data_IF_884751062142
#
_entry.id   IF_884751062142
#
_cell.length_a   1.000
_cell.length_b   1.000
_cell.length_c   1.000
_cell.angle_alpha   90.00
_cell.angle_beta   90.00
_cell.angle_gamma   90.00
#
_symmetry.space_group_name_H-M   'P 1'
#
loop_
_entity.id
_entity.type
_entity.pdbx_description
1 polymer ?
#
# COMPACT_ATOMS: atom_id res chain seq x y z
N UNK A 1 -15.79 15.95 19.45
CA UNK A 1 -14.43 15.76 18.38
C UNK A 1 -13.12 15.15 19.98
N UNK A 2 -12.94 13.90 19.32
CA UNK A 2 -11.93 13.51 20.62
C UNK A 2 -10.41 13.86 19.96
N UNK A 3 -9.87 14.70 20.64
CA UNK A 3 -8.60 15.26 20.74
C UNK A 3 -7.52 13.94 20.41
N UNK A 4 -7.25 13.91 19.24
CA UNK A 4 -6.06 13.26 18.28
C UNK A 4 -5.12 13.61 19.56
N UNK A 5 -4.65 12.26 20.47
CA UNK A 5 -3.68 12.10 21.41
C UNK A 5 -2.17 12.37 20.32
N UNK A 6 -1.47 13.51 21.26
CA UNK A 6 0.13 13.43 20.20
C UNK A 6 1.08 12.35 19.95
N UNK A 7 0.58 11.43 20.40
CA UNK A 7 1.24 9.56 19.44
C UNK A 7 0.25 9.82 18.36
N UNK A 8 -0.84 9.88 17.91
CA UNK A 8 -0.98 9.58 16.67
C UNK A 8 -0.27 10.62 15.53
N UNK A 9 -0.36 11.39 15.79
CA UNK A 9 0.35 12.28 14.96
C UNK A 9 2.12 12.07 14.80
N UNK A 10 2.45 11.41 15.85
CA UNK A 10 3.94 10.84 15.75
C UNK A 10 4.21 9.66 14.70
N UNK A 11 3.20 8.73 15.28
CA UNK A 11 3.28 7.27 14.56
C UNK A 11 3.05 7.99 12.99
N UNK A 12 1.81 8.78 12.63
CA UNK A 12 1.74 8.90 11.47
C UNK A 12 3.00 9.75 10.84
N UNK A 13 3.61 10.54 11.31
CA UNK A 13 4.29 11.22 10.74
C UNK A 13 5.85 10.30 10.72
N UNK A 14 6.03 9.38 11.39
CA UNK A 14 7.42 8.32 11.30
C UNK A 14 6.40 7.61 10.12
N UNK A 15 5.41 6.76 9.55
CA UNK A 15 4.69 6.32 8.64
C UNK A 15 5.19 7.18 7.33
N UNK A 16 4.84 8.39 7.45
CA UNK A 16 4.95 9.38 6.02
C UNK A 16 6.87 9.05 6.02
N UNK A 17 7.60 9.42 6.63
CA UNK A 17 9.21 9.31 6.86
C UNK A 17 9.33 8.29 6.03
N UNK A 18 9.42 6.98 6.74
CA UNK A 18 9.92 5.74 6.36
C UNK A 18 8.84 5.30 5.13
N UNK A 19 7.65 5.44 4.57
CA UNK A 19 7.29 5.41 3.60
C UNK A 19 7.56 5.72 2.05
N UNK A 20 7.64 7.28 2.39
CA UNK A 20 7.96 8.26 1.36
C UNK A 20 9.17 8.24 0.05
N UNK A 21 10.10 7.40 0.64
CA UNK A 21 11.09 7.08 -0.56
C UNK A 21 11.04 5.66 -1.15
N UNK A 22 9.88 4.78 -0.61
CA UNK A 22 9.74 3.26 -0.95
C UNK A 22 9.45 3.27 -2.88
N UNK A 23 8.73 4.49 -3.36
CA UNK A 23 8.73 3.99 -4.45
C UNK A 23 9.91 4.49 -5.33
N UNK A 24 10.65 5.74 -5.32
CA UNK A 24 11.77 5.85 -5.46
C UNK A 24 12.58 5.28 -5.62
N UNK A 25 13.25 4.59 -4.24
CA UNK A 25 13.85 3.46 -4.09
C UNK A 25 13.61 2.12 -4.95
N UNK A 26 12.43 1.45 -4.93
CA UNK A 26 11.91 0.63 -5.62
C UNK A 26 12.22 0.66 -7.16
N UNK A 27 11.99 1.94 -7.63
CA UNK A 27 12.28 1.95 -9.10
C UNK A 27 14.17 2.24 -9.54
N UNK A 28 14.82 3.14 -8.45
CA UNK A 28 15.97 2.97 -8.12
C UNK A 28 16.78 1.26 -8.27
N UNK A 29 15.98 0.69 -7.61
CA UNK A 29 16.69 -1.11 -7.14
C UNK A 29 16.47 -1.97 -8.56
N UNK A 30 15.18 -1.39 -9.72
CA UNK A 30 14.79 -2.14 -10.91
C UNK A 30 16.17 -1.83 -11.43
N UNK A 31 16.93 -0.92 -11.34
CA UNK A 31 18.06 -0.93 -12.18
C UNK A 31 19.15 -1.81 -12.55
N UNK A 32 18.88 -2.24 -10.98
CA UNK A 32 19.97 -3.49 -10.91
C UNK A 32 19.54 -5.21 -10.38
N UNK A 33 18.30 -4.99 -9.99
CA UNK A 33 17.58 -5.93 -9.81
C UNK A 33 15.88 -6.45 -10.63
N UNK A 34 16.19 -7.50 -10.66
CA UNK A 34 14.65 -8.21 -11.29
C UNK A 34 13.18 -7.89 -10.45
N UNK A 35 12.22 -7.40 -10.76
CA UNK A 35 11.09 -6.88 -10.34
C UNK A 35 11.10 -8.68 -9.14
N UNK A 36 10.60 -9.45 -9.43
CA UNK A 36 10.67 -10.85 -8.85
C UNK A 36 11.51 -11.06 -7.74
N UNK A 37 12.84 -10.29 -8.08
CA UNK A 37 13.85 -10.68 -6.64
C UNK A 37 13.79 -9.71 -5.43
N UNK A 38 13.39 -8.35 -6.03
CA UNK A 38 12.90 -7.15 -5.17
C UNK A 38 11.41 -7.92 -4.37
N UNK A 39 10.95 -8.18 -5.08
CA UNK A 39 9.16 -8.97 -4.25
C UNK A 39 9.45 -10.36 -3.11
N UNK A 40 10.31 -11.23 -3.58
CA UNK A 40 11.31 -12.10 -2.80
C UNK A 40 11.61 -11.74 -1.46
N UNK A 41 12.78 -10.97 -1.73
CA UNK A 41 13.67 -10.28 -1.31
C UNK A 41 12.99 -9.68 0.23
N UNK A 42 11.78 -8.81 0.00
CA UNK A 42 11.11 -7.90 1.29
C UNK A 42 10.37 -8.72 1.63
N UNK A 43 10.13 -9.63 0.80
CA UNK A 43 8.34 -10.66 1.93
C UNK A 43 9.93 -11.68 2.81
N UNK A 44 10.78 -11.84 2.03
CA UNK A 44 11.37 -12.90 3.40
C UNK A 44 12.33 -12.09 4.49
N UNK A 45 12.18 -10.70 4.23
CA UNK A 45 12.94 -9.86 5.24
C UNK A 45 12.01 -9.58 5.60
N UNK A 46 10.93 -8.96 5.62
CA UNK A 46 9.85 -9.10 6.50
C UNK A 46 9.37 -10.12 7.06
N UNK A 47 9.35 -11.12 6.41
CA UNK A 47 8.94 -12.78 7.13
C UNK A 47 9.86 -12.97 8.54
N UNK A 48 11.24 -12.83 7.86
CA UNK A 48 12.25 -13.25 9.23
C UNK A 48 11.98 -12.11 10.25
N UNK A 49 12.08 -10.99 10.21
CA UNK A 49 11.57 -9.83 11.19
C UNK A 49 10.24 -10.08 11.79
N UNK A 50 9.36 -10.44 10.96
CA UNK A 50 8.14 -10.94 11.66
C UNK A 50 8.46 -11.97 13.18
N UNK A 51 8.96 -13.21 11.88
CA UNK A 51 9.14 -14.59 12.82
C UNK A 51 9.64 -14.23 14.09
N UNK A 52 10.96 -13.72 14.12
CA UNK A 52 11.69 -13.19 15.15
C UNK A 52 10.86 -12.53 15.90
N UNK A 53 9.96 -11.15 15.47
CA UNK A 53 9.11 -10.51 16.76
C UNK A 53 7.98 -11.44 17.28
N UNK A 54 7.46 -12.27 16.68
CA UNK A 54 6.37 -13.46 16.82
C UNK A 54 7.12 -14.37 18.01
N UNK A 55 8.33 -14.85 18.17
CA UNK A 55 9.18 -15.32 19.04
C UNK A 55 9.27 -14.64 20.06
N UNK A 56 9.81 -13.58 20.27
CA UNK A 56 10.14 -12.70 20.94
C UNK A 56 9.14 -12.33 22.07
N UNK A 57 8.02 -11.98 21.02
CA UNK A 57 6.72 -11.60 21.92
C UNK A 57 5.98 -13.16 22.38
N UNK A 58 6.38 -14.44 22.54
CA UNK A 58 5.58 -15.10 22.45
C UNK A 58 4.17 -15.48 21.96
N UNK A 59 3.98 -15.22 20.96
CA UNK A 59 2.58 -14.71 20.49
C UNK A 59 1.94 -16.61 19.56
N UNK A 60 0.48 -15.98 20.41
CA UNK A 60 0.04 -17.86 19.85
C UNK A 60 -0.22 -17.76 18.62
N UNK A 61 -0.55 -19.27 18.09
CA UNK A 61 -0.50 -19.99 16.37
C UNK A 61 -1.70 -19.18 16.23
N UNK A 62 -2.25 -18.67 14.91
CA UNK A 62 -3.21 -17.89 14.51
C UNK A 62 -4.46 -19.55 14.78
N UNK A 63 -5.68 -19.09 14.76
CA UNK A 63 -6.73 -20.20 14.95
C UNK A 63 -6.96 -20.48 13.39
N UNK A 64 -7.76 -21.88 13.05
CA UNK A 64 -8.33 -21.89 11.47
C UNK A 64 -9.32 -21.13 10.93
N UNK A 65 -10.09 -20.27 11.74
CA UNK A 65 -10.41 -19.19 11.26
C UNK A 65 -10.04 -17.99 10.59
N UNK A 66 -8.91 -18.10 11.14
CA UNK A 66 -7.97 -16.73 10.97
C UNK A 66 -7.37 -16.67 9.56
N UNK A 67 -7.10 -17.99 9.17
CA UNK A 67 -6.01 -18.47 7.99
C UNK A 67 -6.16 -17.86 6.87
N UNK A 68 -8.02 -18.02 6.13
CA UNK A 68 -8.28 -17.26 4.99
C UNK A 68 -7.96 -15.90 4.86
N UNK A 69 -8.20 -14.66 5.85
CA UNK A 69 -7.40 -13.50 5.99
C UNK A 69 -6.64 -13.49 5.60
N UNK A 70 -5.72 -14.17 6.57
CA UNK A 70 -4.14 -14.35 6.27
C UNK A 70 -3.62 -14.39 5.23
N UNK A 71 -4.13 -15.40 4.31
CA UNK A 71 -3.74 -16.01 3.02
C UNK A 71 -4.08 -14.20 2.12
N UNK A 72 -5.13 -13.88 2.57
CA UNK A 72 -5.39 -12.80 1.58
C UNK A 72 -4.41 -11.27 2.05
N UNK A 73 -4.44 -11.17 2.99
CA UNK A 73 -3.54 -10.23 2.90
C UNK A 73 -2.17 -10.51 2.56
N UNK A 74 -1.70 -11.90 2.71
CA UNK A 74 -0.24 -12.53 2.37
C UNK A 74 -0.57 -11.95 0.62
N UNK A 75 -1.31 -12.69 -0.30
CA UNK A 75 -1.71 -12.53 -1.21
C UNK A 75 -1.69 -11.47 -2.20
N UNK A 76 -2.32 -10.24 -1.13
CA UNK A 76 -2.88 -8.96 -1.88
C UNK A 76 -1.57 -7.97 -1.04
N UNK A 77 -1.21 -7.76 0.01
CA UNK A 77 -0.09 -6.86 0.65
C UNK A 77 1.46 -7.35 0.46
N UNK A 78 1.50 -8.53 0.57
CA UNK A 78 3.38 -9.24 0.71
C UNK A 78 3.68 -9.61 -0.43
N UNK A 79 2.60 -9.98 -1.71
CA UNK A 79 2.83 -10.81 -2.89
C UNK A 79 2.52 -10.05 -3.89
N UNK A 80 1.40 -9.72 -4.17
CA UNK A 80 0.48 -8.70 -5.26
C UNK A 80 0.79 -7.40 -5.43
N UNK A 81 0.22 -6.26 -4.30
CA UNK A 81 0.90 -5.19 -4.31
C UNK A 81 2.44 -4.83 -4.42
N UNK A 82 3.50 -5.70 -3.93
CA UNK A 82 4.79 -4.87 -4.26
C UNK A 82 5.33 -6.21 -5.37
N UNK A 83 4.70 -6.82 -5.90
CA UNK A 83 5.24 -7.33 -7.36
C UNK A 83 4.69 -6.57 -8.51
N UNK A 84 3.25 -6.46 -8.65
CA UNK A 84 2.68 -5.38 -9.20
C UNK A 84 3.13 -3.81 -9.33
N UNK A 85 3.55 -3.31 -8.41
CA UNK A 85 4.19 -2.33 -8.53
C UNK A 85 5.43 -2.37 -8.93
N UNK A 86 6.29 -3.26 -8.53
CA UNK A 86 7.85 -3.53 -9.08
C UNK A 86 7.80 -3.48 -10.88
N UNK A 87 6.87 -4.36 -11.06
CA UNK A 87 6.44 -4.55 -12.96
C UNK A 87 5.79 -3.33 -13.14
N UNK A 88 4.66 -2.51 -12.69
CA UNK A 88 4.15 -1.62 -13.27
C UNK A 88 5.66 -0.18 -13.06
N UNK A 89 6.50 -0.09 -12.26
CA UNK A 89 7.67 0.91 -11.76
C UNK A 89 8.33 1.05 -13.52
N UNK A 90 8.86 -0.63 -13.78
CA UNK A 90 9.44 -0.90 -15.37
C UNK A 90 9.08 -0.06 -16.22
N UNK A 91 7.74 0.69 -16.68
CA UNK A 91 6.83 1.40 -17.56
C UNK A 91 6.31 2.56 -17.65
N UNK A 92 6.36 2.92 -15.91
CA UNK A 92 5.64 4.12 -15.30
C UNK A 92 6.90 4.81 -14.47
N UNK A 93 7.19 5.91 -14.77
CA UNK A 93 7.90 7.02 -13.19
C UNK A 93 7.17 6.44 -11.81
N UNK A 94 8.17 6.89 -10.86
CA UNK A 94 7.58 6.41 -9.21
C UNK A 94 7.24 7.56 -9.02
N UNK A 95 7.09 9.05 -9.80
CA UNK A 95 6.20 10.02 -9.41
C UNK A 95 4.69 9.45 -10.32
N UNK A 96 4.48 9.00 -11.19
CA UNK A 96 3.24 8.20 -11.74
C UNK A 96 2.13 7.23 -10.45
N UNK A 97 3.14 6.22 -10.40
CA UNK A 97 3.27 5.52 -9.35
C UNK A 97 2.41 6.00 -8.03
N UNK A 98 3.06 7.43 -7.50
CA UNK A 98 2.48 7.89 -6.34
C UNK A 98 1.14 8.42 -6.16
N UNK A 99 0.91 8.39 -7.66
CA UNK A 99 -0.42 8.98 -8.00
C UNK A 99 -1.68 7.93 -7.52
N UNK A 100 -1.12 6.74 -7.79
CA UNK A 100 -1.94 5.90 -7.74
C UNK A 100 -2.20 5.42 -5.98
N UNK A 101 -0.81 5.16 -5.48
CA UNK A 101 -0.81 5.51 -4.24
C UNK A 101 -2.16 5.94 -3.49
N UNK A 102 -1.94 7.48 -3.69
CA UNK A 102 -3.02 8.61 -2.92
C UNK A 102 -4.40 8.00 -3.49
N UNK A 103 -4.88 7.03 -4.19
CA UNK A 103 -6.15 6.55 -4.26
C UNK A 103 -6.50 5.26 -3.16
N UNK A 104 -5.04 4.28 -2.69
CA UNK A 104 -5.29 3.64 -1.76
C UNK A 104 -6.27 3.52 -0.29
N UNK A 105 -6.02 5.13 0.36
CA UNK A 105 -7.29 4.97 1.65
C UNK A 105 -8.79 4.83 0.85
N UNK A 106 -9.14 5.27 -0.59
CA UNK A 106 -10.50 5.31 -0.77
C UNK A 106 -10.89 3.93 -0.91
N UNK A 107 -9.68 3.50 -1.79
CA UNK A 107 -9.79 1.71 -2.12
C UNK A 107 -9.75 0.86 -0.95
N UNK A 108 -8.89 1.19 0.22
CA UNK A 108 -9.16 0.66 1.44
C UNK A 108 -10.44 0.86 2.28
N UNK A 109 -10.83 1.99 2.08
CA UNK A 109 -11.98 2.37 3.02
C UNK A 109 -13.25 1.37 2.10
N UNK A 110 -13.66 1.82 0.50
CA UNK A 110 -14.68 0.83 0.04
C UNK A 110 -14.96 -0.82 0.32
N UNK A 111 -13.67 -0.97 0.60
CA UNK A 111 -13.60 -2.79 0.88
C UNK A 111 -13.91 -3.00 2.49
N UNK A 112 -13.56 -2.11 3.18
CA UNK A 112 -13.69 -1.86 4.42
C UNK A 112 -15.70 -1.79 4.66
N UNK A 113 -16.23 -1.03 3.80
CA UNK A 113 -17.45 -1.18 3.97
C UNK A 113 -18.25 -2.27 3.04
N UNK A 114 -17.70 -2.80 2.11
CA UNK A 114 -18.07 -3.93 1.04
C UNK A 114 -18.08 -5.42 2.17
N UNK A 115 -16.76 -5.10 3.22
CA UNK A 115 -16.59 -6.77 3.64
C UNK A 115 -17.03 -6.61 5.02
N UNK A 116 -16.39 -5.29 5.97
CA UNK A 116 -16.73 -5.40 7.48
C UNK A 116 -17.60 -4.54 8.14
N UNK A 117 -18.85 -4.21 6.87
CA UNK A 117 -19.84 -2.98 6.94
C UNK A 117 -19.60 -2.18 7.87
N UNK A 118 -18.27 -1.79 7.57
CA UNK A 118 -17.87 -0.66 8.45
C UNK A 118 -18.72 1.04 7.07
N UNK A 119 -18.77 2.01 8.42
CA UNK A 119 -19.67 3.16 7.83
C UNK A 119 -18.91 4.55 8.53
N UNK A 120 -17.55 4.48 7.58
CA UNK A 120 -17.16 5.46 7.49
C UNK A 120 -17.80 7.00 7.45
N UNK A 121 -17.20 7.86 8.00
CA UNK A 121 -18.34 9.10 8.43
C UNK A 121 -18.28 10.22 7.25
N UNK A 122 -19.37 10.62 6.84
CA UNK A 122 -19.13 11.55 5.43
C UNK A 122 -17.78 12.44 5.51
N UNK A 123 -17.37 13.07 6.50
CA UNK A 123 -16.67 13.77 6.15
C UNK A 123 -14.72 13.16 5.86
N UNK A 124 -14.73 11.89 6.42
CA UNK A 124 -13.40 11.04 5.55
C UNK A 124 -13.65 10.95 4.04
N UNK A 125 -14.81 10.35 3.59
CA UNK A 125 -14.69 10.59 1.80
C UNK A 125 -14.23 11.89 1.46
N UNK A 126 -14.80 13.34 2.35
CA UNK A 126 -14.52 13.92 1.59
C UNK A 126 -13.39 14.36 1.78
N UNK A 127 -12.59 14.22 2.77
CA UNK A 127 -10.87 14.56 2.65
C UNK A 127 -9.84 13.38 1.69
N UNK A 128 -10.63 12.30 2.01
CA UNK A 128 -10.05 10.82 0.79
C UNK A 128 -10.48 11.41 -0.69
N UNK A 129 -11.07 11.57 -1.03
CA UNK A 129 -11.43 12.46 -2.46
C UNK A 129 -10.55 13.59 -2.31
N UNK A 130 -10.97 15.05 -1.96
CA UNK A 130 -10.26 15.79 -2.00
C UNK A 130 -8.58 15.75 -2.11
N UNK A 131 -7.88 14.56 -1.00
CA UNK A 131 -7.05 14.29 -0.93
C UNK A 131 -6.05 13.97 -2.56
N UNK A 132 -7.01 12.67 -3.00
CA UNK A 132 -6.52 11.89 -3.80
C UNK A 132 -6.80 13.28 -5.33
N UNK A 133 -7.81 13.72 -5.35
CA UNK A 133 -8.09 15.13 -6.21
C UNK A 133 -6.81 15.96 -6.18
N UNK A 134 -6.31 16.29 -5.39
CA UNK A 134 -5.08 17.34 -5.13
C UNK A 134 -3.67 16.43 -5.78
N UNK A 135 -3.42 15.43 -5.49
CA UNK A 135 -2.55 14.47 -5.73
C UNK A 135 -2.91 14.82 -7.43
N UNK A 136 -3.65 13.99 -8.27
CA UNK A 136 -3.82 14.14 -9.15
C UNK A 136 -4.22 15.30 -10.64
N UNK A 137 -4.27 16.71 -9.44
CA UNK A 137 -4.69 17.80 -10.07
C UNK A 137 -3.07 18.43 -10.15
N UNK A 138 -1.84 18.22 -8.91
CA UNK A 138 -0.72 18.27 -8.74
C UNK A 138 0.45 17.80 -10.16
N UNK A 139 -0.23 16.75 -10.40
CA UNK A 139 0.61 15.81 -11.12
C UNK A 139 -0.37 16.34 -12.99
N UNK A 140 -0.92 16.87 -12.44
CA UNK A 140 -1.39 17.10 -14.53
C UNK A 140 -0.64 18.56 -14.49
N UNK A 141 -0.29 19.39 -13.57
CA UNK A 141 0.43 20.65 -13.52
C UNK A 141 1.67 20.78 -14.21
N UNK A 142 2.43 19.04 -13.46
CA UNK A 142 3.76 19.19 -13.57
C UNK A 142 3.67 18.39 -15.26
N UNK A 143 2.59 18.16 -15.87
CA UNK A 143 3.00 18.12 -17.25
C UNK A 143 3.61 17.25 -17.90
N UNK A 144 4.59 16.40 -17.17
CA UNK A 144 5.51 15.41 -17.75
C UNK A 144 5.37 14.07 -16.86
N UNK A 145 4.01 13.33 -16.55
CA UNK A 145 4.65 11.58 -15.97
C UNK A 145 4.65 11.18 -17.34
N UNK A 146 5.48 10.55 -17.61
CA UNK A 146 6.15 8.92 -18.46
C UNK A 146 5.09 7.99 -18.11
N UNK A 147 4.90 7.28 -19.08
CA UNK A 147 4.02 6.31 -18.24
C UNK A 147 3.33 5.36 -19.55
N UNK A 148 3.03 4.27 -19.52
CA UNK A 148 2.27 3.29 -20.39
C UNK A 148 0.70 2.67 -19.89
N UNK A 149 -0.07 2.41 -20.85
CA UNK A 149 -1.29 2.03 -20.11
C UNK A 149 -0.90 0.14 -19.50
N UNK A 150 -0.26 -0.25 -19.72
CA UNK A 150 0.28 -1.64 -19.23
C UNK A 150 0.64 -1.77 -18.01
N UNK A 151 1.46 -0.37 -17.58
CA UNK A 151 2.00 0.15 -15.99
C UNK A 151 0.65 0.27 -15.39
N UNK A 152 -0.31 1.51 -15.99
CA UNK A 152 -1.48 2.20 -15.06
C UNK A 152 -2.38 1.10 -14.87
N UNK A 153 -2.24 0.11 -15.68
CA UNK A 153 -2.99 -1.32 -15.33
C UNK A 153 -2.62 -1.88 -14.13
N UNK A 154 -1.36 -2.22 -14.14
CA UNK A 154 -0.74 -2.83 -13.41
C UNK A 154 -1.06 -2.14 -11.74
N UNK A 155 -0.76 -0.80 -11.88
CA UNK A 155 -0.91 -0.47 -10.85
C UNK A 155 -1.97 0.01 -10.17
N UNK A 156 -3.25 0.49 -11.00
CA UNK A 156 -4.76 -0.06 -10.69
C UNK A 156 -4.89 -1.52 -10.01
N UNK A 157 -4.53 -2.64 -10.60
CA UNK A 157 -4.58 -3.73 -9.85
C UNK A 157 -3.54 -4.02 -8.48
N UNK A 158 -2.37 -3.62 -8.44
CA UNK A 158 -1.90 -3.36 -6.95
C UNK A 158 -2.53 -3.05 -6.13
N UNK A 159 -3.54 -1.82 -6.49
CA UNK A 159 -4.08 -0.52 -5.70
C UNK A 159 -5.46 -1.70 -4.72
N UNK A 160 -5.85 -2.32 -5.60
CA UNK A 160 -7.45 -2.90 -5.37
C UNK A 160 -7.23 -3.93 -4.43
N UNK A 161 -5.55 -4.88 -5.08
CA UNK A 161 -5.16 -6.09 -4.16
C UNK A 161 -4.97 -5.58 -2.70
N UNK A 162 -3.83 -4.41 -2.82
CA UNK A 162 -3.72 -3.78 -1.41
C UNK A 162 -4.98 -3.22 -0.48
N UNK A 163 -5.65 -2.74 -1.32
CA UNK A 163 -6.85 -2.17 -0.54
C UNK A 163 -7.54 -3.18 0.07
N UNK A 164 -8.01 -4.54 -0.58
CA UNK A 164 -8.31 -5.42 -0.13
C UNK A 164 -8.08 -5.90 1.02
N UNK A 165 -6.69 -5.93 0.93
CA UNK A 165 -5.82 -6.77 1.85
C UNK A 165 -5.60 -5.93 3.22
N UNK A 166 -5.65 -4.49 3.18
CA UNK A 166 -5.70 -3.64 4.50
C UNK A 166 -7.18 -3.73 4.60
N UNK A 167 -8.10 -4.06 4.23
CA UNK A 167 -9.28 -3.79 5.10
C UNK A 167 -9.53 -5.52 5.51
N UNK A 168 -9.30 -6.20 5.00
CA UNK A 168 -9.05 -7.43 6.03
C UNK A 168 -8.44 -7.83 7.43
N UNK A 169 -6.55 -7.03 7.12
CA UNK A 169 -5.72 -7.26 8.25
C UNK A 169 -6.10 -5.97 9.41
#
# INVERSE_FOLDING_TARGET
MMPARPTAWLNGLVGVVIFSGSLPATRLALQGFDPLFLTYARATIAAMAGAVALVLLKQTRPQRGEIPGLVLVAAGVVIGFPLLTALALEHITAARGLLYIALLPVMTALFAVIRANERPRPPFWLFSLAASLLVMAFAASTGRVAGTLPGDLMMLAAIVLCGLGYAEG
#
